data_IF_249465715817
#
_entry.id   IF_249465715817
#
_cell.length_a   1.000
_cell.length_b   1.000
_cell.length_c   1.000
_cell.angle_alpha   90.00
_cell.angle_beta   90.00
_cell.angle_gamma   90.00
#
_symmetry.space_group_name_H-M   'P 1'
#
loop_
_entity.id
_entity.type
_entity.pdbx_description
1 polymer ?
#
# COMPACT_ATOMS: atom_id res chain seq x y z
N UNK A 1 2.87 -23.98 -18.12
CA UNK A 1 4.12 -22.71 -18.07
C UNK A 1 3.57 -21.77 -16.70
N UNK A 2 4.81 -21.64 -15.89
CA UNK A 2 4.50 -21.19 -14.96
C UNK A 2 4.23 -19.20 -14.68
N UNK A 3 3.88 -18.59 -14.17
CA UNK A 3 3.71 -17.37 -14.05
C UNK A 3 5.37 -16.57 -13.99
N UNK A 4 6.50 -17.61 -13.69
CA UNK A 4 7.97 -17.11 -13.66
C UNK A 4 8.47 -16.21 -15.04
N UNK A 5 8.05 -16.26 -16.24
CA UNK A 5 8.16 -15.57 -17.37
C UNK A 5 8.10 -14.44 -17.58
N UNK A 6 6.57 -13.98 -16.97
CA UNK A 6 6.18 -12.37 -16.92
C UNK A 6 7.09 -11.28 -16.09
N UNK A 7 7.81 -10.15 -17.05
CA UNK A 7 8.63 -9.23 -16.85
C UNK A 7 7.95 -8.68 -15.47
N UNK A 8 8.71 -8.33 -14.35
CA UNK A 8 7.69 -7.57 -13.09
C UNK A 8 7.09 -6.59 -13.16
N UNK A 9 7.29 -5.32 -14.79
CA UNK A 9 6.27 -4.74 -14.67
C UNK A 9 4.86 -4.85 -15.31
N UNK A 10 4.33 -6.30 -15.73
CA UNK A 10 3.60 -7.12 -15.89
C UNK A 10 2.53 -7.15 -14.76
N UNK A 11 3.49 -7.89 -13.84
CA UNK A 11 2.61 -8.10 -12.53
C UNK A 11 2.36 -6.45 -12.06
N UNK A 12 3.07 -5.74 -11.79
CA UNK A 12 2.86 -4.39 -11.46
C UNK A 12 1.56 -3.88 -11.67
N UNK A 13 1.39 -4.06 -13.20
CA UNK A 13 0.11 -3.57 -13.90
C UNK A 13 -1.32 -4.18 -13.38
N UNK A 14 -1.22 -5.74 -13.38
CA UNK A 14 -2.25 -6.42 -12.80
C UNK A 14 -2.40 -6.24 -11.07
N UNK A 15 -1.61 -5.90 -10.45
CA UNK A 15 -1.47 -5.78 -9.13
C UNK A 15 -2.00 -4.31 -8.85
N UNK A 16 -1.98 -3.13 -9.41
CA UNK A 16 -2.15 -2.06 -9.41
C UNK A 16 -3.82 -1.68 -10.28
N UNK A 17 -4.34 -2.71 -10.68
CA UNK A 17 -5.79 -3.16 -10.74
C UNK A 17 -6.53 -3.54 -10.47
N UNK A 18 -5.86 -4.87 -9.67
CA UNK A 18 -6.78 -5.90 -8.46
C UNK A 18 -6.72 -4.77 -7.35
N UNK A 19 -5.88 -3.78 -6.93
CA UNK A 19 -5.80 -2.70 -5.94
C UNK A 19 -7.17 -1.73 -6.11
N UNK A 20 -7.23 -1.22 -7.23
CA UNK A 20 -7.87 -0.63 -7.60
C UNK A 20 -9.86 -0.81 -7.63
N UNK A 21 -9.50 -2.04 -7.76
CA UNK A 21 -11.13 -2.99 -7.70
C UNK A 21 -11.14 -3.18 -6.32
N UNK A 22 -10.09 -3.88 -5.50
CA UNK A 22 -10.21 -4.25 -4.09
C UNK A 22 -10.45 -2.95 -3.58
N UNK A 23 -9.87 -1.60 -3.25
CA UNK A 23 -10.42 -0.19 -3.00
C UNK A 23 -11.71 0.36 -3.26
N UNK A 24 -12.50 0.19 -4.38
CA UNK A 24 -13.67 -0.09 -5.15
C UNK A 24 -14.65 -0.62 -4.38
N UNK A 25 -14.35 -1.98 -3.94
CA UNK A 25 -15.02 -2.61 -3.25
C UNK A 25 -15.09 -2.33 -1.36
N UNK A 26 -14.23 -2.19 -0.88
CA UNK A 26 -13.38 -1.87 0.24
C UNK A 26 -14.61 -0.18 0.77
N UNK A 27 -14.90 0.28 -0.56
CA UNK A 27 -15.14 1.83 -0.58
C UNK A 27 -16.92 1.40 -0.08
N UNK A 28 -17.49 0.14 -0.84
CA UNK A 28 -18.67 0.08 -0.86
C UNK A 28 -19.32 -0.85 0.53
N UNK A 29 -17.96 -1.49 1.45
CA UNK A 29 -18.16 -2.04 2.46
C UNK A 29 -17.97 -3.23 2.37
N UNK A 30 -17.83 -3.86 1.34
CA UNK A 30 -17.80 -5.75 1.11
C UNK A 30 -17.26 -6.27 2.13
N UNK A 31 -17.35 -7.35 2.42
CA UNK A 31 -16.58 -8.18 3.65
C UNK A 31 -15.97 -8.32 2.69
N UNK A 32 -14.48 -8.81 3.71
CA UNK A 32 -13.10 -9.18 3.32
C UNK A 32 -12.94 -10.37 2.42
N UNK A 33 -13.46 -11.52 2.75
CA UNK A 33 -13.92 -12.83 2.15
C UNK A 33 -14.76 -12.95 0.86
N UNK A 34 -15.42 -12.14 0.80
CA UNK A 34 -16.42 -11.75 -0.88
C UNK A 34 -15.19 -10.30 -1.39
N UNK A 35 -14.41 -9.73 -0.99
CA UNK A 35 -13.73 -9.01 -1.56
C UNK A 35 -12.58 -9.98 -1.93
N UNK A 36 -11.95 -10.58 -1.31
CA UNK A 36 -10.47 -11.74 -2.10
C UNK A 36 -11.22 -12.74 -2.86
N UNK A 37 -12.52 -13.13 -2.99
CA UNK A 37 -12.97 -13.86 -3.94
C UNK A 37 -13.32 -13.08 -5.39
N UNK A 38 -14.09 -12.01 -5.37
CA UNK A 38 -14.13 -10.96 -6.61
C UNK A 38 -12.84 -11.12 -7.41
N UNK A 39 -11.74 -10.53 -6.28
CA UNK A 39 -10.25 -9.90 -7.04
C UNK A 39 -9.83 -11.90 -7.20
N UNK A 40 -9.70 -12.46 -6.35
CA UNK A 40 -8.85 -13.85 -7.17
C UNK A 40 -9.96 -14.20 -8.35
N UNK A 41 -11.03 -13.90 -8.64
CA UNK A 41 -11.84 -14.58 -9.89
C UNK A 41 -11.59 -13.62 -10.89
N UNK A 42 -11.54 -12.43 -10.58
CA UNK A 42 -11.27 -11.50 -11.96
C UNK A 42 -9.59 -11.35 -11.97
N UNK A 43 -8.31 -12.04 -11.04
CA UNK A 43 -6.90 -12.17 -11.50
C UNK A 43 -7.24 -13.42 -12.13
N UNK A 44 -7.80 -14.40 -11.98
CA UNK A 44 -7.89 -15.85 -12.92
C UNK A 44 -8.87 -15.18 -14.59
N UNK A 45 -9.48 -14.87 -14.25
CA UNK A 45 -9.82 -13.89 -15.69
C UNK A 45 -9.48 -13.65 -16.51
N UNK A 46 -7.92 -12.57 -16.00
CA UNK A 46 -7.25 -11.84 -16.69
C UNK A 46 -6.29 -12.81 -17.30
N UNK A 47 -5.29 -14.13 -16.37
CA UNK A 47 -5.03 -14.83 -17.05
C UNK A 47 -5.60 -15.95 -18.10
N UNK A 48 -6.86 -15.95 -18.06
CA UNK A 48 -7.49 -16.75 -19.02
C UNK A 48 -7.35 -15.99 -20.21
N UNK A 49 -7.78 -14.21 -20.28
CA UNK A 49 -7.93 -13.59 -21.14
C UNK A 49 -6.73 -13.15 -22.36
N UNK A 50 -5.64 -13.09 -21.60
CA UNK A 50 -4.21 -13.22 -21.98
C UNK A 50 -3.86 -14.46 -22.39
N UNK A 51 -4.06 -15.64 -21.93
CA UNK A 51 -3.71 -16.84 -22.72
C UNK A 51 -4.36 -17.04 -23.76
N UNK A 52 -5.73 -16.44 -23.97
CA UNK A 52 -6.21 -16.77 -25.22
C UNK A 52 -5.81 -15.28 -26.21
N UNK A 53 -4.87 -14.58 -25.99
CA UNK A 53 -4.10 -13.97 -26.93
C UNK A 53 -3.10 -13.82 -27.37
N UNK A 54 -2.28 -14.50 -26.69
CA UNK A 54 -0.98 -14.93 -26.90
C UNK A 54 -0.01 -15.99 -26.19
N UNK A 55 0.14 -17.10 -26.58
CA UNK A 55 1.21 -17.82 -25.72
C UNK A 55 2.36 -16.54 -25.21
N UNK A 56 2.86 -15.91 -25.78
CA UNK A 56 3.96 -14.97 -25.16
C UNK A 56 3.56 -13.40 -25.10
N UNK A 57 2.67 -13.34 -24.26
CA UNK A 57 1.43 -11.22 -23.84
C UNK A 57 2.47 -10.76 -23.74
N UNK A 58 2.71 -9.57 -24.95
CA UNK A 58 3.57 -8.53 -24.78
C UNK A 58 3.08 -7.09 -23.87
N UNK A 59 3.65 -6.57 -23.29
CA UNK A 59 2.95 -5.68 -22.57
C UNK A 59 1.69 -4.80 -22.72
N UNK A 60 1.57 -4.76 -24.13
CA UNK A 60 0.66 -3.68 -25.40
C UNK A 60 -0.54 -4.83 -25.10
N UNK A 61 -0.36 -6.26 -25.12
CA UNK A 61 -1.53 -7.00 -24.90
C UNK A 61 -2.12 -7.23 -23.42
N UNK A 62 -1.46 -7.05 -22.80
CA UNK A 62 -2.08 -6.62 -21.06
C UNK A 62 -2.96 -5.53 -20.96
N UNK A 63 -2.14 -4.08 -21.40
CA UNK A 63 -2.78 -3.20 -21.55
C UNK A 63 -4.35 -3.02 -22.07
N UNK A 64 -4.37 -3.54 -23.25
CA UNK A 64 -5.30 -4.11 -24.23
C UNK A 64 -6.46 -5.32 -23.57
N UNK A 65 -6.15 -5.97 -22.81
CA UNK A 65 -6.41 -6.80 -21.44
C UNK A 65 -7.58 -6.01 -20.59
N UNK A 66 -6.37 -4.94 -19.72
CA UNK A 66 -6.84 -4.90 -18.32
C UNK A 66 -8.18 -3.14 -19.19
N UNK A 67 -7.97 -2.66 -20.30
CA UNK A 67 -8.66 -1.44 -21.12
C UNK A 67 -10.12 -2.39 -21.38
N UNK A 68 -10.32 -4.32 -21.85
CA UNK A 68 -11.40 -4.62 -21.82
C UNK A 68 -12.48 -5.09 -20.76
N UNK A 69 -11.77 -5.00 -19.10
CA UNK A 69 -12.39 -5.10 -18.80
C UNK A 69 -13.50 -4.03 -17.67
N UNK A 70 -14.43 -4.64 -17.13
CA UNK A 70 -15.43 -3.31 -16.28
C UNK A 70 -14.64 -2.56 -15.29
N UNK A 71 -14.92 -1.15 -15.39
CA UNK A 71 -14.00 -0.64 -14.77
C UNK A 71 -14.57 -0.99 -13.18
N UNK A 72 -13.35 -0.47 -12.19
CA UNK A 72 -13.36 -1.16 -10.86
C UNK A 72 -15.30 -1.45 -10.48
N UNK A 73 -15.58 0.22 -10.16
CA UNK A 73 -16.99 0.50 -9.43
C UNK A 73 -17.89 -0.54 -10.07
N UNK A 74 -17.96 -1.36 -11.43
CA UNK A 74 -18.47 -2.53 -11.78
C UNK A 74 -18.79 -3.50 -11.16
N UNK A 75 -17.69 -4.04 -10.37
CA UNK A 75 -17.84 -5.00 -9.45
C UNK A 75 -18.46 -5.04 -8.59
N UNK A 76 -18.91 -3.75 -7.63
CA UNK A 76 -19.32 -3.48 -6.52
C UNK A 76 -20.79 -4.43 -6.89
N UNK A 77 -21.18 -5.47 -6.08
CA UNK A 77 -22.57 -6.32 -6.01
C UNK A 77 -23.81 -5.07 -5.78
N UNK A 78 -24.60 -5.76 -6.69
CA UNK A 78 -25.96 -4.55 -6.97
C UNK A 78 -26.55 -4.29 -5.16
N UNK A 79 -26.53 -5.05 -4.35
CA UNK A 79 -27.14 -5.12 -3.29
C UNK A 79 -26.60 -3.58 -2.65
N UNK A 80 -25.10 -3.51 -2.89
CA UNK A 80 -24.38 -2.64 -2.15
C UNK A 80 -24.71 -1.21 -3.30
N UNK A 81 -24.65 -1.29 -4.38
CA UNK A 81 -24.23 -0.42 -5.10
C UNK A 81 -25.41 0.76 -4.86
N UNK A 82 -27.02 0.14 -4.52
CA UNK A 82 -27.91 0.81 -4.22
C UNK A 82 -27.69 1.66 -2.79
N UNK A 83 -27.13 1.18 -1.77
CA UNK A 83 -26.66 2.15 -0.26
C UNK A 83 -25.31 2.88 -0.60
N UNK A 84 -24.59 2.78 -1.91
CA UNK A 84 -23.79 3.89 -1.97
C UNK A 84 -24.54 5.00 -3.12
N UNK A 85 -25.30 4.66 -4.06
CA UNK A 85 -26.14 5.74 -4.89
C UNK A 85 -27.06 6.28 -4.15
N UNK A 86 -27.98 5.44 -3.01
CA UNK A 86 -29.22 5.43 -2.57
C UNK A 86 -29.36 6.94 -1.23
N UNK A 87 -27.94 7.20 -1.11
CA UNK A 87 -27.11 8.31 -0.10
C UNK A 87 -27.97 9.87 -0.19
N UNK A 88 -28.06 10.14 -1.48
CA UNK A 88 -28.37 11.55 -1.64
C UNK A 88 -29.52 11.58 -2.79
N UNK A 89 -31.07 12.08 -2.94
CA UNK A 89 -31.63 12.61 -3.34
C UNK A 89 -31.08 13.90 -4.81
N UNK A 90 -30.77 13.87 -5.81
CA UNK A 90 -29.46 14.87 -6.66
C UNK A 90 -30.14 16.13 -6.56
N UNK A 91 -29.65 16.75 -6.24
CA UNK A 91 -29.15 18.15 -7.11
C UNK A 91 -27.75 17.82 -7.98
N UNK A 92 -27.92 18.15 -8.89
CA UNK A 92 -26.58 18.66 -9.84
C UNK A 92 -25.71 19.34 -9.39
N UNK A 93 -24.51 19.03 -8.76
CA UNK A 93 -23.27 19.69 -8.38
C UNK A 93 -21.90 19.14 -9.39
N UNK A 94 -21.24 20.39 -9.70
CA UNK A 94 -20.47 20.36 -10.96
C UNK A 94 -19.21 19.23 -10.35
N UNK A 95 -18.71 18.46 -11.18
CA UNK A 95 -17.66 17.83 -11.10
C UNK A 95 -16.56 18.31 -10.25
N UNK A 96 -16.45 18.17 -9.13
CA UNK A 96 -15.64 18.42 -7.39
C UNK A 96 -14.63 17.57 -8.01
N UNK A 97 -13.38 17.71 -8.67
CA UNK A 97 -12.33 17.69 -8.87
C UNK A 97 -11.91 16.73 -6.87
N UNK A 98 -11.95 16.16 -6.80
CA UNK A 98 -11.38 15.07 -5.65
C UNK A 98 -10.06 15.83 -5.58
N UNK A 99 -9.17 16.28 -4.33
CA UNK A 99 -7.83 16.89 -4.51
C UNK A 99 -7.23 15.29 -4.54
N UNK A 100 -6.41 15.13 -5.29
CA UNK A 100 -5.62 14.03 -5.20
C UNK A 100 -4.54 14.32 -4.33
N UNK A 101 -4.72 13.47 -3.63
CA UNK A 101 -3.77 13.40 -2.40
C UNK A 101 -2.25 12.85 -3.19
N UNK A 102 -1.34 13.47 -2.95
CA UNK A 102 -0.01 13.24 -3.76
C UNK A 102 0.40 11.97 -3.40
N UNK A 103 0.23 10.96 -4.36
CA UNK A 103 0.70 9.57 -3.77
C UNK A 103 1.85 8.96 -3.27
N UNK A 104 2.78 10.28 -3.18
CA UNK A 104 4.17 10.20 -2.62
C UNK A 104 3.82 10.45 -0.69
N UNK A 105 2.36 10.49 -0.68
CA UNK A 105 2.42 10.44 1.19
C UNK A 105 1.67 8.69 1.61
N UNK A 106 1.23 8.47 0.47
CA UNK A 106 0.81 7.15 0.64
C UNK A 106 1.87 6.11 0.58
N UNK A 107 2.52 6.34 -0.59
CA UNK A 107 4.27 5.64 -0.28
C UNK A 107 4.86 5.89 0.59
N UNK A 108 4.71 6.85 1.54
CA UNK A 108 5.50 7.38 3.35
C UNK A 108 5.28 6.17 4.14
N UNK A 109 3.83 6.13 4.07
CA UNK A 109 3.36 5.38 5.14
C UNK A 109 2.93 3.33 4.82
N UNK A 110 3.31 3.75 3.93
CA UNK A 110 3.38 2.24 3.08
C UNK A 110 4.86 1.84 3.81
N UNK A 111 6.01 2.71 3.72
CA UNK A 111 7.35 2.36 4.41
C UNK A 111 7.62 2.56 5.33
N UNK A 112 6.65 3.35 6.41
CA UNK A 112 6.58 2.72 7.58
C UNK A 112 6.00 1.58 8.31
N UNK A 113 4.93 1.33 7.59
CA UNK A 113 4.57 0.11 8.06
C UNK A 113 5.12 -1.27 7.96
N UNK A 114 6.12 -1.14 7.04
CA UNK A 114 6.99 -2.40 6.35
C UNK A 114 8.43 -2.19 7.70
N UNK A 115 8.58 -1.13 7.81
CA UNK A 115 9.94 -0.82 8.82
C UNK A 115 9.38 -1.33 10.85
N UNK A 116 7.94 -0.82 10.80
CA UNK A 116 7.69 -1.48 12.27
C UNK A 116 6.85 -2.57 12.16
N UNK A 117 6.56 -3.55 11.00
CA UNK A 117 6.84 -5.12 11.41
C UNK A 117 8.33 -5.47 11.30
N UNK A 118 9.06 -5.30 10.28
CA UNK A 118 10.55 -5.47 10.80
C UNK A 118 11.02 -5.32 11.80
N UNK A 119 10.89 -3.66 12.59
CA UNK A 119 11.06 -4.26 14.54
C UNK A 119 9.96 -5.17 14.97
N UNK A 120 8.98 -5.26 15.22
CA UNK A 120 8.44 -6.25 15.41
C UNK A 120 8.88 -7.24 15.99
N UNK A 121 8.92 -8.11 14.41
CA UNK A 121 9.61 -9.51 13.98
C UNK A 121 10.85 -9.65 14.73
N UNK A 122 12.09 -8.39 14.80
CA UNK A 122 13.20 -8.58 15.91
C UNK A 122 12.63 -8.28 16.94
N UNK A 123 12.30 -7.71 17.97
CA UNK A 123 11.32 -7.96 19.24
C UNK A 123 11.33 -9.10 19.69
N UNK A 124 10.14 -9.86 18.95
CA UNK A 124 9.43 -11.36 19.02
C UNK A 124 10.89 -12.18 19.28
N UNK A 125 11.44 -12.07 17.99
CA UNK A 125 13.34 -12.95 17.65
C UNK A 125 13.95 -13.30 19.17
N UNK A 126 13.93 -11.65 19.80
CA UNK A 126 14.79 -11.18 20.79
C UNK A 126 14.02 -12.30 22.14
N UNK A 127 12.92 -11.83 21.98
CA UNK A 127 11.95 -12.20 23.39
C UNK A 127 12.14 -14.15 22.86
N UNK A 128 12.01 -15.13 21.81
CA UNK A 128 12.04 -16.56 21.92
C UNK A 128 13.66 -16.44 22.44
N UNK A 129 15.05 -16.14 21.77
CA UNK A 129 16.05 -16.16 22.13
C UNK A 129 16.15 -16.11 23.40
N UNK A 130 15.92 -14.96 24.56
CA UNK A 130 15.93 -15.07 25.85
C UNK A 130 15.57 -16.16 26.13
N UNK A 131 13.91 -16.61 25.99
CA UNK A 131 13.23 -17.92 26.61
C UNK A 131 14.26 -18.82 26.22
N UNK A 132 14.67 -19.11 25.53
CA UNK A 132 15.64 -20.75 25.32
C UNK A 132 16.53 -20.42 26.40
N UNK A 133 17.18 -19.60 26.26
CA UNK A 133 18.76 -18.93 26.80
C UNK A 133 17.91 -19.22 28.76
N UNK A 134 17.11 -18.69 28.86
CA UNK A 134 16.43 -18.59 30.11
C UNK A 134 16.04 -20.05 30.86
N UNK A 135 15.67 -20.82 29.80
CA UNK A 135 15.41 -22.71 29.94
C UNK A 135 16.87 -23.47 30.41
N UNK A 136 17.92 -22.91 29.67
CA UNK A 136 19.74 -23.62 29.93
C UNK A 136 20.10 -22.79 31.56
N UNK A 137 19.65 -23.79 32.40
CA UNK A 137 21.02 -23.46 33.73
C UNK A 137 22.09 -22.74 33.82
N UNK A 138 22.85 -22.45 32.65
CA UNK A 138 24.14 -21.97 32.78
C UNK A 138 24.08 -20.32 32.63
N UNK A 139 25.49 -19.99 33.63
CA UNK A 139 25.53 -18.51 33.27
C UNK A 139 26.45 -17.85 31.91
N UNK A 140 26.88 -19.03 31.81
CA UNK A 140 27.64 -18.72 30.10
C UNK A 140 26.94 -18.33 29.00
N UNK A 141 25.62 -19.34 28.68
CA UNK A 141 24.68 -18.77 27.59
C UNK A 141 24.08 -16.92 28.01
N UNK A 142 23.89 -16.26 29.43
CA UNK A 142 23.39 -15.47 29.58
C UNK A 142 24.36 -14.18 28.81
N UNK A 143 25.57 -14.24 29.12
CA UNK A 143 26.58 -13.56 28.54
C UNK A 143 26.84 -13.23 27.28
N UNK A 144 26.55 -14.35 26.68
CA UNK A 144 27.18 -14.66 25.24
C UNK A 144 25.62 -14.30 24.73
N UNK A 145 24.31 -14.25 24.93
CA UNK A 145 22.89 -14.15 24.64
C UNK A 145 23.26 -12.33 24.78
N UNK A 146 23.59 -11.49 25.86
CA UNK A 146 23.18 -10.27 26.57
C UNK A 146 24.51 -9.47 25.15
N UNK A 147 25.68 -10.11 24.79
CA UNK A 147 26.59 -9.43 24.16
C UNK A 147 26.07 -9.75 22.48
N UNK A 148 25.69 -10.80 22.06
CA UNK A 148 24.57 -10.70 21.17
C UNK A 148 23.79 -9.91 20.63
N UNK A 149 22.52 -9.68 21.75
CA UNK A 149 21.48 -8.30 21.18
C UNK A 149 22.27 -7.22 21.31
N UNK A 150 23.24 -6.93 22.34
CA UNK A 150 24.17 -5.80 21.89
C UNK A 150 24.67 -5.62 20.86
N UNK A 151 25.34 -6.05 20.61
CA UNK A 151 25.89 -6.49 18.89
C UNK A 151 25.03 -6.00 17.49
N UNK A 152 23.65 -6.96 18.03
CA UNK A 152 22.76 -6.97 16.90
C UNK A 152 21.63 -5.32 16.50
N UNK A 153 21.62 -4.95 18.32
CA UNK A 153 21.60 -3.66 18.33
C UNK A 153 22.16 -2.68 17.15
N UNK A 154 23.84 -2.86 18.06
CA UNK A 154 24.60 -1.90 17.26
C UNK A 154 25.20 -1.92 15.77
N UNK A 155 24.93 -2.99 15.33
CA UNK A 155 25.12 -3.18 13.99
C UNK A 155 24.11 -2.86 13.15
N UNK A 156 22.69 -3.37 13.91
CA UNK A 156 21.25 -2.86 13.01
C UNK A 156 20.57 -1.24 13.21
N UNK A 157 21.60 -0.28 13.93
CA UNK A 157 21.50 0.75 13.89
C UNK A 157 22.39 1.56 13.10
N UNK A 158 23.74 0.70 13.30
CA UNK A 158 24.30 1.31 12.08
C UNK A 158 24.35 0.87 11.17
N UNK A 159 23.61 0.06 10.18
CA UNK A 159 23.77 -0.42 8.81
C UNK A 159 22.17 0.69 8.32
N UNK A 160 21.00 0.71 9.45
CA UNK A 160 19.94 1.37 9.55
C UNK A 160 20.55 2.87 8.61
N UNK A 161 21.72 3.29 9.59
CA UNK A 161 21.73 4.87 9.40
C UNK A 161 22.71 4.73 7.71
N UNK A 162 23.55 3.98 7.65
CA UNK A 162 23.88 4.11 6.28
C UNK A 162 23.41 4.05 5.11
N UNK A 163 21.79 3.28 5.43
CA UNK A 163 20.84 3.03 4.62
C UNK A 163 20.04 4.61 4.69
N UNK A 164 19.93 5.09 5.36
CA UNK A 164 19.08 6.28 5.66
C UNK A 164 19.64 8.19 5.32
N UNK A 165 21.08 7.63 4.86
CA UNK A 165 22.10 8.83 4.18
C UNK A 165 21.01 10.12 3.53
N UNK A 166 20.23 10.37 3.32
CA UNK A 166 19.21 11.37 3.20
C UNK A 166 19.70 12.26 4.57
N UNK A 167 19.96 13.59 4.21
CA UNK A 167 20.75 14.54 5.27
C UNK A 167 19.21 15.01 6.35
N UNK A 168 19.67 14.83 7.69
CA UNK A 168 18.51 15.47 8.64
C UNK A 168 17.96 16.71 8.32
N UNK A 169 17.63 17.62 7.26
CA UNK A 169 17.93 19.11 7.33
C UNK A 169 16.62 19.08 5.86
N UNK A 170 16.40 17.48 5.19
CA UNK A 170 14.92 17.62 4.59
C UNK A 170 13.81 17.34 4.85
N UNK A 171 13.75 16.65 5.72
CA UNK A 171 12.55 15.84 6.45
C UNK A 171 11.66 17.45 7.64
N UNK A 172 12.73 18.06 7.86
CA UNK A 172 12.28 19.34 9.05
C UNK A 172 11.66 20.22 7.90
N UNK A 173 12.00 20.20 6.99
CA UNK A 173 11.90 21.45 5.71
C UNK A 173 10.10 21.38 5.25
N UNK A 174 10.37 19.77 5.22
CA UNK A 174 8.75 19.10 4.00
C UNK A 174 7.75 19.18 5.19
N UNK A 175 8.11 18.97 6.62
CA UNK A 175 7.17 18.86 7.89
C UNK A 175 6.70 20.88 7.82
N UNK A 176 7.92 21.29 7.58
CA UNK A 176 7.42 22.98 8.38
C UNK A 176 6.77 23.71 6.82
N UNK A 177 7.00 23.05 5.48
CA UNK A 177 6.42 23.53 4.42
C UNK A 177 5.10 22.60 4.22
N UNK A 178 5.12 21.96 4.32
CA UNK A 178 3.41 21.04 4.86
C UNK A 178 2.43 21.98 5.86
N UNK A 179 2.83 22.11 7.19
CA UNK A 179 2.37 23.04 7.67
C UNK A 179 2.08 24.44 7.65
N UNK A 180 2.97 24.99 6.63
CA UNK A 180 2.59 26.56 6.46
C UNK A 180 1.40 26.09 5.40
N UNK A 181 1.07 25.31 4.14
CA UNK A 181 -0.06 25.21 3.76
C UNK A 181 -0.94 24.87 4.14
N UNK A 182 -1.17 23.98 5.19
CA UNK A 182 -2.18 23.78 6.02
C UNK A 182 -2.91 25.11 6.56
N UNK A 183 -1.71 25.92 7.08
CA UNK A 183 -2.30 27.21 7.85
C UNK A 183 -2.62 27.97 7.26
N UNK A 184 -1.84 28.37 5.79
CA UNK A 184 -2.62 29.91 4.76
C UNK A 184 -3.83 29.63 4.80
N UNK A 185 -4.72 30.50 5.35
CA UNK A 185 -6.32 30.65 4.80
C UNK A 185 -6.34 31.18 3.51
N UNK A 186 -7.29 30.36 2.89
CA UNK A 186 -8.16 30.81 1.54
C UNK A 186 -8.40 32.10 1.34
N UNK A 187 -8.15 33.25 1.61
CA UNK A 187 -8.62 34.70 1.28
C UNK A 187 -8.39 35.11 0.03
N UNK A 188 -9.43 34.60 -0.65
CA UNK A 188 -9.50 34.49 -2.32
C UNK A 188 -10.87 34.92 -2.36
N UNK A 189 -11.62 35.43 -1.55
CA UNK A 189 -12.82 36.42 -2.22
C UNK A 189 -13.04 37.59 -2.87
N UNK A 190 -12.56 37.77 -4.24
CA UNK A 190 -12.18 38.80 -5.38
C UNK A 190 -13.24 39.68 -5.11
N UNK A 191 -13.90 40.20 -4.28
CA UNK A 191 -14.72 41.06 -5.03
C UNK A 191 -14.74 42.11 -6.15
N UNK A 192 -15.47 41.85 -6.87
CA UNK A 192 -15.47 42.18 -8.20
C UNK A 192 -16.47 43.50 -7.99
N UNK A 193 -16.69 44.85 -8.08
CA UNK A 193 -16.94 45.76 -8.38
C UNK A 193 -17.77 45.74 -9.59
N UNK A 194 -18.64 46.80 -10.13
CA UNK A 194 -18.73 48.13 -9.18
C UNK A 194 -20.54 48.49 -8.79
#
# INVERSE_FOLDING_TARGET
MTAADFGPEFRNLIDARLDAIDQALLHAHVAYSERRSIVSEVETQIYELLSRRSENPAHDDVVAVLDSLDPPESYIPEELRDRVAGAIPTPVHPKTAWPQLPLHVVRIVSKFAVAAGCVLVLVVLNVVIVLIVASTNGVIPWVVTAAGIAWLNYAGLGWLRSKTGKAPGTIIRDLRNGLAALIAPKNGTTATEP
#
